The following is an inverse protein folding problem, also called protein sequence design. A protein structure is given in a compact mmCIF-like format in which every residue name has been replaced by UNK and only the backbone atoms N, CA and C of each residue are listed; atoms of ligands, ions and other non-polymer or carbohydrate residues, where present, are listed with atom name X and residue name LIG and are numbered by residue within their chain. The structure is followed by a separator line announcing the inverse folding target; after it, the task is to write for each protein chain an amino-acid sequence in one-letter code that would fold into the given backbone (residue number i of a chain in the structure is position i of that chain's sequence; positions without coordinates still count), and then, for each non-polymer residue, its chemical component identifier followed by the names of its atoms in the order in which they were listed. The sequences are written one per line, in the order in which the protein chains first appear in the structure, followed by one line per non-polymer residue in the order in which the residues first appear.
data_IF_458532709897
#
_entry.id   IF_458532709897
#
_cell.length_a   1.000
_cell.length_b   1.000
_cell.length_c   1.000
_cell.angle_alpha   90.00
_cell.angle_beta   90.00
_cell.angle_gamma   90.00
#
_symmetry.space_group_name_H-M   'P 1'
#
loop_
_entity.id
_entity.type
_entity.pdbx_description
1 polymer ?
#
# COMPACT_ATOMS: atom_id res chain seq x y z
N UNK A 1 13.86 0.44 12.73
CA UNK A 1 13.81 1.57 11.51
C UNK A 1 15.38 1.42 11.47
N UNK A 2 15.56 1.11 9.78
CA UNK A 2 17.37 1.42 9.55
C UNK A 2 17.54 2.05 8.84
N UNK A 3 17.33 3.68 9.01
CA UNK A 3 17.39 4.33 7.72
C UNK A 3 18.53 4.99 7.28
N UNK A 4 18.86 5.26 5.74
CA UNK A 4 20.24 5.58 4.91
C UNK A 4 19.91 7.10 5.61
N UNK A 5 21.57 7.57 6.11
CA UNK A 5 22.00 9.18 6.19
C UNK A 5 22.38 9.58 4.73
N UNK A 6 22.10 11.12 4.48
CA UNK A 6 22.27 11.71 3.34
C UNK A 6 24.08 11.44 2.96
N UNK A 7 25.38 11.18 4.19
CA UNK A 7 26.64 10.98 4.03
C UNK A 7 26.51 9.10 3.09
N UNK A 8 25.32 8.51 3.39
CA UNK A 8 25.83 7.58 2.85
C UNK A 8 25.95 7.54 1.20
N UNK A 9 25.05 8.50 0.76
CA UNK A 9 24.90 8.35 -0.78
C UNK A 9 26.08 9.98 -1.26
N UNK A 10 26.77 9.31 -2.74
CA UNK A 10 27.12 9.80 -3.24
C UNK A 10 26.35 10.31 -4.38
N UNK A 11 26.99 11.52 -5.14
CA UNK A 11 26.26 12.48 -6.10
C UNK A 11 24.93 12.70 -6.20
N UNK A 12 24.57 13.39 -5.08
CA UNK A 12 23.24 13.36 -4.67
C UNK A 12 23.11 15.33 -5.14
N UNK A 13 24.31 15.72 -5.16
CA UNK A 13 24.45 17.33 -6.09
C UNK A 13 23.86 17.30 -7.35
N UNK A 14 24.16 15.84 -8.22
CA UNK A 14 23.81 15.83 -9.71
C UNK A 14 21.90 15.59 -9.63
N UNK A 15 21.63 15.68 -8.87
CA UNK A 15 19.85 15.17 -8.35
C UNK A 15 19.07 16.63 -8.14
N UNK A 16 18.02 17.05 -8.53
CA UNK A 16 17.33 18.41 -8.64
C UNK A 16 16.40 17.38 -7.10
N UNK A 17 15.72 18.71 -6.65
CA UNK A 17 15.12 18.50 -4.78
C UNK A 17 14.43 18.90 -5.38
N UNK A 18 13.09 19.11 -4.65
CA UNK A 18 12.47 17.70 -3.70
C UNK A 18 12.19 16.89 -4.90
N UNK A 19 13.16 15.33 -4.57
CA UNK A 19 12.64 14.11 -5.19
C UNK A 19 12.83 13.18 -4.84
N UNK A 20 11.67 11.87 -5.11
CA UNK A 20 11.80 10.75 -4.93
C UNK A 20 12.54 10.20 -4.77
N UNK A 21 13.19 9.36 -3.84
CA UNK A 21 14.15 8.44 -3.99
C UNK A 21 13.99 7.22 -3.76
N UNK A 22 14.61 5.58 -4.23
CA UNK A 22 14.01 4.31 -3.98
C UNK A 22 15.68 3.60 -4.27
N UNK A 23 15.32 2.88 -3.08
CA UNK A 23 16.39 1.96 -2.84
C UNK A 23 16.03 0.43 -3.31
N UNK A 24 16.31 -0.61 -4.58
CA UNK A 24 15.55 -1.57 -4.69
C UNK A 24 16.16 -2.73 -4.43
N UNK A 25 17.48 -2.73 -3.48
CA UNK A 25 17.94 -3.84 -2.88
C UNK A 25 17.06 -4.07 -1.53
N UNK A 26 16.64 -2.88 -0.76
CA UNK A 26 15.79 -2.73 -0.29
C UNK A 26 14.31 -2.71 0.01
N UNK A 27 13.84 -2.80 -1.63
CA UNK A 27 12.56 -3.32 -1.56
C UNK A 27 12.75 -4.70 -2.07
N UNK A 28 13.54 -4.98 -2.57
CA UNK A 28 13.96 -6.48 -2.47
C UNK A 28 13.94 -7.70 -1.20
N UNK A 29 14.37 -6.88 -0.11
CA UNK A 29 14.98 -7.32 1.39
C UNK A 29 13.29 -7.23 1.58
N UNK A 30 12.78 -6.51 1.95
CA UNK A 30 11.38 -6.03 2.27
C UNK A 30 10.12 -7.20 1.70
N UNK A 31 10.39 -7.71 0.32
CA UNK A 31 9.61 -8.99 -0.48
C UNK A 31 10.39 -10.24 0.21
N UNK A 32 11.28 -10.41 0.58
CA UNK A 32 11.72 -11.61 0.89
C UNK A 32 11.23 -11.59 2.88
N UNK A 33 11.38 -10.47 3.41
CA UNK A 33 10.96 -10.16 4.49
C UNK A 33 9.42 -11.06 4.49
N UNK A 34 8.78 -10.67 3.76
CA UNK A 34 7.20 -10.77 3.73
C UNK A 34 7.21 -12.57 3.00
N UNK A 35 7.94 -13.14 2.51
CA UNK A 35 8.17 -14.26 2.13
C UNK A 35 8.47 -15.01 3.01
N UNK A 36 9.52 -14.85 4.07
CA UNK A 36 10.08 -15.51 5.49
C UNK A 36 8.41 -15.78 6.20
N UNK A 37 8.09 -14.44 6.56
CA UNK A 37 6.54 -14.32 7.35
C UNK A 37 5.44 -15.57 7.22
N UNK A 38 5.59 -15.69 6.03
CA UNK A 38 4.66 -16.83 5.17
C UNK A 38 4.96 -17.92 5.38
N UNK A 39 6.22 -18.22 5.79
CA UNK A 39 6.92 -19.61 5.03
C UNK A 39 7.64 -19.78 4.36
N UNK A 40 7.71 -18.79 3.29
CA UNK A 40 7.97 -19.34 1.57
C UNK A 40 6.57 -19.21 0.98
N UNK A 41 5.73 -19.41 1.58
CA UNK A 41 4.50 -19.68 0.69
C UNK A 41 3.70 -18.72 -0.07
N UNK A 42 3.84 -18.54 -1.33
CA UNK A 42 3.56 -17.27 -2.37
C UNK A 42 2.37 -17.10 -2.69
N UNK A 43 1.49 -18.55 -2.46
CA UNK A 43 0.65 -18.06 -2.41
C UNK A 43 -0.65 -17.67 -1.64
N UNK A 44 0.32 -17.61 -0.48
CA UNK A 44 -0.31 -16.67 1.24
C UNK A 44 -0.21 -15.04 1.16
N UNK A 45 0.26 -14.62 -0.63
CA UNK A 45 0.49 -13.27 -0.62
C UNK A 45 0.17 -12.45 -1.34
N UNK A 46 -1.09 -11.62 -0.98
CA UNK A 46 -1.24 -10.68 -2.49
C UNK A 46 -1.30 -9.65 -1.79
N UNK A 47 -0.14 -8.79 -2.30
CA UNK A 47 0.38 -7.67 -1.75
C UNK A 47 -0.19 -6.35 -2.64
N UNK A 48 -0.57 -4.79 -1.61
CA UNK A 48 -0.80 -4.37 -2.11
C UNK A 48 -0.50 -3.09 -2.74
N UNK A 49 -0.63 -3.07 -4.65
CA UNK A 49 0.34 -2.17 -5.21
C UNK A 49 -0.01 -0.22 -5.09
N UNK A 50 -1.11 0.01 -3.93
CA UNK A 50 -1.38 1.32 -3.73
C UNK A 50 -0.10 1.84 -3.35
N UNK A 51 0.90 1.43 -2.38
CA UNK A 51 1.63 2.49 -1.73
C UNK A 51 2.68 2.61 -3.33
N UNK A 52 3.51 1.86 -3.82
CA UNK A 52 4.66 2.22 -4.77
C UNK A 52 3.98 2.82 -6.05
N UNK A 53 2.64 2.08 -6.58
CA UNK A 53 2.32 2.44 -8.36
C UNK A 53 3.66 2.75 -9.38
N UNK A 54 4.85 1.44 -9.22
CA UNK A 54 5.36 1.11 -9.82
C UNK A 54 5.37 -0.29 -10.69
N UNK A 55 5.52 -0.35 -11.73
CA UNK A 55 5.65 -1.40 -12.60
C UNK A 55 7.07 -2.32 -12.49
N UNK A 56 8.01 -1.79 -11.93
CA UNK A 56 9.36 -2.28 -11.72
C UNK A 56 8.94 -3.28 -10.30
N UNK A 57 8.18 -2.82 -9.45
CA UNK A 57 8.07 -2.90 -7.74
C UNK A 57 6.94 -4.40 -8.31
N UNK A 58 6.14 -4.27 -8.94
CA UNK A 58 5.23 -5.48 -9.26
C UNK A 58 6.49 -6.35 -9.81
N UNK A 59 7.15 -6.21 -10.59
CA UNK A 59 8.20 -7.18 -11.64
C UNK A 59 9.07 -7.75 -10.71
N UNK A 60 9.80 -7.25 -9.73
CA UNK A 60 10.82 -7.71 -8.41
C UNK A 60 9.92 -8.57 -7.35
N UNK A 61 8.73 -8.44 -7.06
CA UNK A 61 8.02 -9.44 -6.06
C UNK A 61 7.38 -10.50 -7.58
N UNK A 62 6.89 -10.32 -8.74
CA UNK A 62 6.66 -11.38 -9.81
C UNK A 62 8.21 -12.57 -10.05
N UNK A 63 9.28 -11.50 -10.03
CA UNK A 63 10.61 -12.62 -10.22
C UNK A 63 10.58 -13.43 -8.80
N UNK A 64 10.43 -12.99 -7.65
CA UNK A 64 10.30 -13.88 -6.37
C UNK A 64 9.00 -15.25 -6.67
N UNK A 65 8.07 -14.94 -7.27
CA UNK A 65 6.76 -16.13 -7.60
C UNK A 65 5.84 -15.34 -6.82
N UNK A 66 5.38 -14.36 -6.42
CA UNK A 66 4.12 -13.51 -5.93
C UNK A 66 3.42 -12.40 -7.68
N UNK A 67 2.19 -13.87 -7.75
CA UNK A 67 1.94 -13.44 -8.79
C UNK A 67 0.29 -12.74 -9.00
N UNK A 68 0.04 -12.85 -7.53
CA UNK A 68 -1.35 -12.16 -7.32
C UNK A 68 -1.20 -11.01 -5.88
N UNK A 69 -2.20 -9.88 -6.65
CA UNK A 69 -2.38 -8.66 -6.63
C UNK A 69 -3.03 -8.44 -5.50
N UNK A 70 -3.53 -7.10 -5.14
CA UNK A 70 -4.31 -6.21 -4.77
C UNK A 70 -4.33 -5.03 -5.17
N UNK A 71 -5.11 -4.00 -5.58
CA UNK A 71 -5.01 -2.88 -6.33
C UNK A 71 -6.59 -1.90 -5.49
N UNK A 72 -6.25 -0.47 -5.62
CA UNK A 72 -7.28 0.48 -5.67
C UNK A 72 -7.88 0.65 -6.20
N UNK A 73 -7.57 0.84 -7.48
CA UNK A 73 -7.57 1.62 -8.73
C UNK A 73 -7.64 0.63 -10.15
N UNK A 74 -8.48 1.38 -11.03
CA UNK A 74 -8.27 0.34 -12.16
C UNK A 74 -6.93 0.54 -12.95
N UNK A 75 -6.29 1.52 -12.90
CA UNK A 75 -4.90 2.10 -13.37
C UNK A 75 -3.92 1.28 -12.95
N UNK A 76 -4.19 0.93 -11.37
CA UNK A 76 -3.34 0.03 -10.70
C UNK A 76 -3.46 -1.65 -11.19
N UNK A 77 -4.67 -2.01 -11.47
CA UNK A 77 -4.56 -3.12 -12.36
C UNK A 77 -3.93 -3.10 -13.61
N UNK A 78 -4.30 -2.44 -14.30
CA UNK A 78 -3.85 -2.37 -15.20
C UNK A 78 -2.59 -2.84 -15.46
N UNK A 79 -1.90 -1.25 -14.60
CA UNK A 79 -0.60 -1.52 -14.23
C UNK A 79 0.06 -2.82 -14.28
N UNK A 80 -0.67 -3.71 -13.04
CA UNK A 80 -0.20 -4.96 -12.76
C UNK A 80 -0.19 -6.31 -13.33
N UNK A 81 -1.51 -5.94 -14.14
CA UNK A 81 -1.19 -7.14 -15.52
C UNK A 81 -0.26 -7.33 -16.22
N UNK A 82 0.33 -5.92 -16.59
CA UNK A 82 1.29 -5.20 -17.76
C UNK A 82 2.52 -5.93 -17.36
N UNK A 83 2.21 -5.71 -15.66
CA UNK A 83 3.51 -5.99 -15.46
C UNK A 83 3.67 -7.30 -14.96
N UNK A 84 3.06 -8.62 -15.40
CA UNK A 84 3.26 -9.85 -15.20
C UNK A 84 2.57 -10.56 -13.85
N UNK A 85 1.33 -9.59 -12.99
CA UNK A 85 0.69 -10.04 -12.36
C UNK A 85 -0.70 -10.93 -13.22
N UNK A 86 -0.69 -12.15 -12.69
CA UNK A 86 -1.62 -12.99 -12.67
C UNK A 86 -3.27 -13.35 -12.24
N UNK A 87 -2.77 -12.86 -11.21
CA UNK A 87 -4.62 -12.67 -10.34
C UNK A 87 -4.35 -11.23 -9.61
N UNK A 88 -5.23 -10.36 -9.95
CA UNK A 88 -5.69 -9.20 -9.70
C UNK A 88 -6.97 -8.70 -9.29
N UNK A 89 -6.86 -8.50 -7.58
CA UNK A 89 -8.39 -8.24 -6.72
C UNK A 89 -8.06 -6.38 -6.86
N UNK A 90 -9.10 -5.96 -7.55
CA UNK A 90 -9.49 -4.80 -7.61
C UNK A 90 -10.54 -4.29 -5.75
N UNK A 91 -9.37 -3.99 -5.19
CA UNK A 91 -9.97 -3.86 -3.52
C UNK A 91 -10.69 -2.49 -3.73
N UNK A 92 -11.95 -2.46 -4.64
CA UNK A 92 -12.66 -1.01 -4.51
C UNK A 92 -13.95 -1.38 -5.08
N UNK A 93 -15.07 -1.34 -5.25
CA UNK A 93 -16.27 -1.75 -5.81
C UNK A 93 -15.87 -0.81 -6.70
N UNK A 94 -16.29 -1.01 -8.28
CA UNK A 94 -16.31 -0.77 -9.34
C UNK A 94 -17.68 -0.15 -9.85
N UNK A 95 -18.34 1.24 -9.57
CA UNK A 95 -19.88 1.70 -9.43
C UNK A 95 -19.42 2.94 -10.83
N UNK A 96 -20.93 2.96 -11.42
CA UNK A 96 -21.09 4.07 -12.82
C UNK A 96 -20.00 3.21 -13.73
N UNK A 97 -19.47 4.39 -14.53
CA UNK A 97 -18.60 4.30 -16.01
C UNK A 97 -17.16 2.88 -15.19
N UNK A 98 -16.52 3.40 -13.41
CA UNK A 98 -15.82 2.15 -13.70
C UNK A 98 -16.18 0.61 -13.73
N UNK A 99 -17.12 0.35 -13.55
CA UNK A 99 -17.93 -1.05 -13.84
C UNK A 99 -17.68 -1.54 -15.27
N UNK A 100 -18.00 -0.59 -16.33
CA UNK A 100 -17.54 -1.10 -17.77
C UNK A 100 -16.04 -0.95 -17.87
N UNK A 101 -15.47 -0.30 -17.45
CA UNK A 101 -13.63 -0.52 -17.66
C UNK A 101 -13.12 -1.31 -16.40
N UNK A 102 -13.53 -2.11 -15.39
CA UNK A 102 -13.06 -3.25 -14.76
C UNK A 102 -13.58 -4.53 -15.92
N UNK A 103 -14.31 -4.48 -16.54
CA UNK A 103 -15.19 -5.71 -17.64
C UNK A 103 -14.10 -5.47 -18.61
N UNK A 104 -13.89 -4.35 -19.16
CA UNK A 104 -12.79 -3.92 -20.40
C UNK A 104 -11.44 -4.83 -19.80
N UNK A 105 -11.00 -4.40 -18.60
CA UNK A 105 -9.58 -5.12 -18.15
C UNK A 105 -9.66 -6.58 -18.19
N UNK A 106 -11.10 -7.18 -18.43
CA UNK A 106 -10.78 -9.02 -18.72
C UNK A 106 -10.75 -8.60 -19.81
N UNK A 107 -11.58 -8.07 -20.71
CA UNK A 107 -11.47 -8.51 -22.22
C UNK A 107 -10.28 -8.82 -22.59
N UNK A 108 -9.31 -6.82 -22.20
CA UNK A 108 -7.81 -6.46 -22.20
C UNK A 108 -6.81 -8.15 -22.33
N UNK A 109 -7.25 -8.47 -20.90
CA UNK A 109 -6.08 -9.29 -20.61
C UNK A 109 -6.75 -10.39 -20.11
N UNK A 110 -6.87 -10.97 -21.30
CA UNK A 110 -7.96 -12.74 -20.79
C UNK A 110 -6.90 -13.57 -20.39
N UNK A 111 -5.50 -13.49 -20.33
CA UNK A 111 -4.64 -14.84 -19.55
C UNK A 111 -4.51 -14.28 -17.89
N UNK A 112 -5.07 -13.08 -17.70
CA UNK A 112 -4.82 -12.52 -16.18
C UNK A 112 -6.41 -12.71 -15.73
N UNK A 113 -6.40 -13.12 -13.76
CA UNK A 113 -7.69 -13.55 -13.47
C UNK A 113 -7.81 -11.85 -13.11
N UNK A 114 -9.21 -11.44 -13.17
CA UNK A 114 -9.46 -9.92 -12.29
C UNK A 114 -10.92 -10.90 -11.23
N UNK A 115 -10.63 -9.96 -10.41
CA UNK A 115 -11.95 -9.94 -9.15
C UNK A 115 -11.77 -8.79 -9.03
N UNK A 116 -13.31 -8.37 -8.12
CA UNK A 116 -13.21 -6.82 -7.59
C UNK A 116 -14.31 -7.22 -6.60
N UNK A 117 -13.71 -6.11 -4.93
CA UNK A 117 -15.04 -6.49 -4.27
C UNK A 117 -16.19 -5.64 -4.53
N UNK A 118 -17.56 -6.11 -3.79
CA UNK A 118 -18.33 -5.76 -3.69
C UNK A 118 -19.20 -5.41 -2.12
N UNK A 119 -19.73 -4.82 -1.43
CA UNK A 119 -20.77 -4.65 -0.32
C UNK A 119 -22.05 -4.55 -0.82
N UNK A 120 -22.79 -4.93 -1.39
CA UNK A 120 -24.10 -3.34 -1.73
C UNK A 120 -24.91 -4.95 -3.08
N UNK A 121 -26.13 -5.50 -2.73
CA UNK A 121 -27.04 -6.13 -3.87
C UNK A 121 -27.04 -5.21 -5.03
N UNK A 122 -26.68 -4.52 -4.56
CA UNK A 122 -27.31 -3.07 -5.98
C UNK A 122 -26.14 -3.30 -7.11
N UNK A 123 -24.94 -3.04 -6.48
CA UNK A 123 -23.69 -2.70 -7.49
C UNK A 123 -23.77 -4.72 -7.69
N UNK A 124 -24.27 -5.49 -7.34
CA UNK A 124 -24.16 -7.09 -7.81
C UNK A 124 -25.63 -7.46 -8.65
N UNK A 125 -26.24 -6.47 -9.04
CA UNK A 125 -27.28 -5.89 -9.78
C UNK A 125 -27.21 -5.29 -10.64
N UNK A 126 -25.92 -4.75 -11.19
CA UNK A 126 -25.12 -4.38 -12.47
C UNK A 126 -25.02 -4.66 -12.51
N UNK A 127 -23.77 -5.96 -12.14
CA UNK A 127 -22.91 -7.00 -12.53
C UNK A 127 -23.76 -7.86 -13.58
N UNK A 128 -24.49 -8.58 -12.62
CA UNK A 128 -26.20 -9.03 -13.62
C UNK A 128 -26.15 -8.52 -14.50
N UNK A 129 -26.82 -7.41 -14.84
CA UNK A 129 -27.38 -6.98 -16.02
C UNK A 129 -26.15 -6.86 -17.30
N UNK A 130 -25.07 -7.14 -16.92
CA UNK A 130 -24.04 -6.59 -18.03
C UNK A 130 -23.76 -8.08 -18.84
N UNK A 131 -24.65 -9.49 -17.79
CA UNK A 131 -24.30 -10.24 -18.80
C UNK A 131 -22.66 -10.98 -19.02
N UNK A 132 -22.23 -10.26 -18.57
CA UNK A 132 -20.34 -10.71 -18.80
C UNK A 132 -19.91 -11.37 -17.72
N UNK A 133 -18.97 -12.43 -17.59
CA UNK A 133 -18.68 -12.82 -16.36
C UNK A 133 -17.79 -12.20 -15.64
N UNK A 134 -17.70 -12.23 -14.35
CA UNK A 134 -17.33 -11.70 -12.76
C UNK A 134 -16.84 -12.30 -12.01
N UNK A 135 -15.81 -12.27 -11.53
CA UNK A 135 -15.40 -12.83 -10.01
C UNK A 135 -15.22 -11.89 -9.21
N UNK A 136 -16.38 -12.25 -8.01
CA UNK A 136 -16.42 -10.94 -6.87
C UNK A 136 -15.73 -11.65 -5.55
N UNK A 137 -15.32 -11.08 -4.28
CA UNK A 137 -15.08 -10.98 -3.37
C UNK A 137 -16.18 -10.27 -2.44
N UNK A 138 -17.06 -10.72 -1.57
CA UNK A 138 -17.83 -9.70 -0.81
C UNK A 138 -16.33 -9.06 0.57
N UNK A 139 -16.73 -7.88 0.43
CA UNK A 139 -16.38 -7.11 0.93
C UNK A 139 -16.67 -7.11 2.65
N UNK A 140 -16.33 -7.79 3.53
CA UNK A 140 -16.80 -7.72 5.26
C UNK A 140 -16.65 -6.59 5.78
N UNK A 141 -17.22 -5.34 6.68
CA UNK A 141 -16.56 -4.53 7.62
C UNK A 141 -16.62 -5.09 8.46
N UNK A 142 -15.14 -5.32 9.30
CA UNK A 142 -14.79 -6.04 10.14
C UNK A 142 -14.12 -4.88 11.13
N UNK A 143 -14.81 -3.36 11.60
CA UNK A 143 -14.71 -2.99 11.77
C UNK A 143 -13.97 -1.52 11.89
N UNK A 144 -13.66 -1.70 10.74
CA UNK A 144 -13.15 0.00 10.33
C UNK A 144 -14.52 0.46 9.36
N UNK A 145 -15.84 0.46 9.53
CA UNK A 145 -16.80 1.69 9.53
C UNK A 145 -16.14 2.42 8.07
N UNK A 146 -16.06 2.02 6.85
CA UNK A 146 -15.70 2.43 5.92
C UNK A 146 -16.47 1.99 4.92
N UNK A 147 -15.91 0.80 4.20
CA UNK A 147 -16.47 0.06 3.37
C UNK A 147 -16.98 -1.32 3.99
N UNK A 148 -17.48 -2.14 3.48
CA UNK A 148 -18.12 -3.87 3.53
C UNK A 148 -19.26 -3.53 4.05
N UNK A 149 -19.96 -4.93 3.58
CA UNK A 149 -21.10 -5.72 4.57
C UNK A 149 -21.35 -5.88 5.75
N UNK A 150 -21.94 -5.39 6.79
CA UNK A 150 -21.93 -5.97 8.09
C UNK A 150 -21.92 -7.44 8.24
N UNK A 151 -21.31 -7.87 8.90
CA UNK A 151 -21.03 -9.70 9.12
C UNK A 151 -22.50 -10.44 9.47
N UNK A 152 -22.86 -11.07 8.82
CA UNK A 152 -24.31 -11.57 9.55
C UNK A 152 -24.90 -12.49 7.79
N UNK A 153 -26.09 -12.55 8.10
CA UNK A 153 -27.59 -13.32 7.28
C UNK A 153 -27.55 -11.89 6.57
N UNK A 154 -27.05 -11.10 5.87
CA UNK A 154 -27.17 -9.78 5.16
C UNK A 154 -26.27 -10.19 3.96
N UNK A 155 -24.93 -10.55 4.72
CA UNK A 155 -23.35 -11.32 3.86
C UNK A 155 -23.66 -12.53 3.31
N UNK A 156 -24.17 -13.09 3.80
CA UNK A 156 -24.41 -14.62 3.40
C UNK A 156 -25.60 -14.80 3.05
N UNK A 157 -26.56 -13.56 2.36
CA UNK A 157 -27.47 -13.73 1.48
C UNK A 157 -26.96 -12.94 0.16
N UNK A 158 -25.93 -12.01 0.57
CA UNK A 158 -25.39 -11.32 -0.90
C UNK A 158 -24.20 -12.54 -1.55
N UNK A 159 -23.43 -13.25 -0.51
CA UNK A 159 -22.64 -14.16 -1.05
C UNK A 159 -23.25 -15.48 -2.00
N UNK A 160 -24.69 -15.84 -1.25
CA UNK A 160 -25.58 -16.53 -2.20
C UNK A 160 -26.05 -16.05 -3.20
N UNK A 161 -26.13 -15.16 -3.16
CA UNK A 161 -26.56 -14.51 -4.43
C UNK A 161 -25.62 -14.38 -5.79
N UNK A 162 -24.37 -14.04 -5.52
CA UNK A 162 -23.17 -14.06 -5.99
C UNK A 162 -23.41 -15.42 -6.87
N UNK A 163 -22.98 -16.62 -5.83
CA UNK A 163 -22.86 -17.87 -6.20
C UNK A 163 -23.76 -18.31 -7.01
N UNK A 164 -24.93 -17.77 -6.63
CA UNK A 164 -26.23 -18.81 -7.70
C UNK A 164 -26.20 -17.86 -9.24
N UNK A 165 -25.60 -16.66 -8.94
CA UNK A 165 -25.92 -15.88 -10.59
C UNK A 165 -25.24 -16.65 -11.67
N UNK A 166 -25.53 -16.67 -12.66
CA UNK A 166 -25.23 -17.35 -13.88
C UNK A 166 -23.73 -17.02 -14.48
N UNK A 167 -23.63 -15.80 -14.32
CA UNK A 167 -22.66 -14.66 -14.84
C UNK A 167 -21.58 -14.34 -13.97
N UNK A 168 -22.05 -14.76 -12.79
CA UNK A 168 -20.87 -14.09 -11.16
C UNK A 168 -20.45 -15.68 -10.50
N UNK A 169 -19.08 -15.48 -10.09
CA UNK A 169 -18.46 -16.23 -9.35
C UNK A 169 -18.26 -15.63 -8.18
N UNK A 170 -18.69 -16.42 -6.87
CA UNK A 170 -18.41 -15.90 -5.07
C UNK A 170 -16.63 -16.18 -5.33
N UNK A 171 -15.89 -15.74 -5.29
CA UNK A 171 -14.50 -16.13 -5.14
C UNK A 171 -14.01 -15.90 -3.75
N UNK A 172 -14.85 -15.05 -2.94
CA UNK A 172 -14.65 -15.44 -1.12
C UNK A 172 -14.89 -13.91 -0.85
N UNK A 173 -14.17 -13.98 0.59
CA UNK A 173 -13.91 -12.80 1.30
C UNK A 173 -13.40 -11.59 1.26
N UNK A 174 -13.01 -10.36 1.42
CA UNK A 174 -12.07 -9.15 1.63
C UNK A 174 -12.59 -8.81 3.22
N UNK A 175 -11.48 -8.93 4.23
CA UNK A 175 -11.30 -8.35 5.51
C UNK A 175 -10.51 -7.25 5.83
N UNK A 176 -10.71 -5.82 5.61
CA UNK A 176 -9.48 -5.12 5.92
C UNK A 176 -9.81 -4.13 7.21
N UNK A 177 -8.76 -4.54 7.61
CA UNK A 177 -8.18 -4.21 9.00
C UNK A 177 -7.93 -2.63 9.55
N UNK A 178 -8.00 -2.18 8.49
CA UNK A 178 -7.00 -0.83 8.50
C UNK A 178 -7.40 0.10 9.75
N UNK A 179 -8.13 0.00 11.17
CA UNK A 179 -8.39 0.61 11.87
C UNK A 179 -7.20 -0.02 13.10
N UNK A 180 -6.93 -1.20 12.48
CA UNK A 180 -5.95 -1.50 14.13
C UNK A 180 -4.79 -0.95 13.56
N UNK A 181 -4.15 0.28 14.01
CA UNK A 181 -2.86 1.10 14.72
C UNK A 181 -2.37 1.03 15.91
N UNK A 182 -2.81 -0.09 16.39
CA UNK A 182 -2.07 0.05 18.12
C UNK A 182 -0.35 -0.55 18.17
N UNK A 183 0.35 0.03 18.71
CA UNK A 183 1.66 0.06 18.49
C UNK A 183 2.12 -0.97 19.51
N UNK A 184 1.23 -1.36 20.40
CA UNK A 184 2.02 -2.58 21.07
C UNK A 184 1.40 -3.71 20.68
N UNK A 185 2.49 -4.45 20.85
CA UNK A 185 2.14 -5.57 19.82
C UNK A 185 1.03 -6.55 21.07
N UNK A 186 1.15 -7.07 22.09
CA UNK A 186 -0.01 -7.47 22.60
C UNK A 186 -1.31 -6.68 22.34
N UNK A 187 -1.61 -5.23 22.38
CA UNK A 187 -2.70 -4.75 22.43
C UNK A 187 -3.14 -5.18 20.70
N UNK A 188 -2.39 -4.73 19.91
CA UNK A 188 -2.46 -5.22 18.12
C UNK A 188 -3.17 -6.54 18.17
N UNK A 189 -2.62 -7.48 18.98
CA UNK A 189 -2.89 -9.03 19.19
C UNK A 189 -4.50 -9.40 19.36
N UNK A 190 -4.48 -8.43 20.77
CA UNK A 190 -5.96 -8.79 21.12
C UNK A 190 -7.00 -8.61 20.59
N UNK A 191 -6.78 -7.15 19.73
CA UNK A 191 -7.26 -6.47 19.07
C UNK A 191 -7.98 -7.02 17.85
N UNK A 192 -6.82 -7.64 17.06
CA UNK A 192 -7.06 -8.34 15.89
C UNK A 192 -7.68 -9.69 15.95
N UNK A 193 -7.27 -10.42 17.30
CA UNK A 193 -8.06 -11.49 17.75
C UNK A 193 -9.75 -11.10 17.44
N UNK A 194 -10.34 -9.80 18.43
CA UNK A 194 -11.28 -9.04 18.55
C UNK A 194 -12.06 -9.32 16.89
N UNK A 195 -11.44 -8.26 15.86
CA UNK A 195 -11.88 -8.09 14.67
C UNK A 195 -12.50 -9.47 14.30
N UNK A 196 -11.53 -10.29 14.00
CA UNK A 196 -11.61 -12.08 13.49
C UNK A 196 -13.09 -12.26 14.16
N UNK A 197 -12.87 -12.41 15.45
CA UNK A 197 -14.60 -13.08 16.29
C UNK A 197 -15.61 -12.16 15.56
N UNK A 198 -15.39 -11.14 15.19
CA UNK A 198 -16.96 -10.23 14.77
C UNK A 198 -17.49 -10.65 13.77
N UNK A 199 -16.22 -11.66 13.14
CA UNK A 199 -17.10 -12.02 11.98
C UNK A 199 -16.96 -13.74 11.64
N UNK A 200 -16.63 -13.84 12.54
CA UNK A 200 -16.42 -15.87 12.68
C UNK A 200 -17.77 -16.64 12.46
N UNK A 201 -18.75 -15.95 12.87
CA UNK A 201 -20.26 -16.44 12.74
C UNK A 201 -20.35 -16.56 11.00
N UNK A 202 -20.06 -15.48 10.11
CA UNK A 202 -20.04 -15.43 9.10
C UNK A 202 -19.41 -16.86 8.16
N UNK A 203 -18.50 -16.93 8.53
CA UNK A 203 -17.44 -18.11 8.06
C UNK A 203 -18.22 -19.20 8.23
N UNK A 204 -18.89 -19.54 9.89
CA UNK A 204 -19.58 -20.62 9.91
C UNK A 204 -21.03 -20.80 9.36
N UNK A 205 -21.70 -19.32 9.02
CA UNK A 205 -22.72 -19.99 7.91
C UNK A 205 -22.19 -19.75 6.91
N UNK A 206 -21.14 -19.63 6.20
CA UNK A 206 -20.65 -19.98 4.70
C UNK A 206 -20.70 -22.00 4.44
N UNK A 207 -19.74 -22.58 5.63
CA UNK A 207 -19.29 -23.42 5.77
C UNK A 207 -21.13 -24.92 5.82
N UNK A 208 -22.16 -23.91 6.90
CA UNK A 208 -23.45 -24.96 6.39
C UNK A 208 -24.25 -24.71 5.37
N UNK A 209 -23.47 -23.75 4.76
CA UNK A 209 -24.61 -23.51 2.96
C UNK A 209 -23.53 -24.00 2.16
N UNK A 210 -22.65 -24.51 2.24
CA UNK A 210 -21.75 -25.29 1.28
C UNK A 210 -21.22 -24.49 0.97
N UNK A 211 -20.67 -23.19 0.84
CA UNK A 211 -20.34 -22.34 -0.29
C UNK A 211 -19.06 -22.24 -0.14
N UNK A 212 -18.06 -22.91 0.22
CA UNK A 212 -16.51 -23.17 0.35
C UNK A 212 -16.52 -24.40 -1.08
N UNK A 213 -15.25 -24.70 -1.43
CA UNK A 213 -14.11 -23.26 -0.74
C UNK A 213 -14.33 -21.61 -1.66
N UNK A 214 -13.46 -20.94 -0.72
CA UNK A 214 -13.60 -19.82 -1.28
C UNK A 214 -12.02 -19.52 -0.52
N UNK A 215 -11.70 -17.84 -1.06
CA UNK A 215 -10.41 -17.52 -0.57
C UNK A 215 -10.76 -16.17 0.38
N UNK A 216 -10.08 -16.11 1.18
CA UNK A 216 -10.19 -15.17 2.22
C UNK A 216 -9.10 -14.45 2.25
N UNK A 217 -8.92 -12.37 1.43
CA UNK A 217 -7.87 -11.95 1.90
C UNK A 217 -8.50 -10.76 2.84
N UNK A 218 -7.46 -10.44 3.42
CA UNK A 218 -6.88 -10.07 4.68
C UNK A 218 -5.67 -8.73 4.88
N UNK A 219 -6.18 -8.14 5.99
CA UNK A 219 -5.32 -7.43 6.74
C UNK A 219 -4.75 -6.60 5.52
N UNK A 220 -3.94 -5.43 6.64
CA UNK A 220 -3.40 -4.22 6.40
C UNK A 220 -1.57 -4.60 6.61
N UNK A 221 -0.51 -3.86 6.69
CA UNK A 221 0.42 -3.77 7.20
C UNK A 221 0.80 -3.87 8.30
N UNK A 222 0.44 -3.10 9.16
CA UNK A 222 -0.01 -3.31 10.72
C UNK A 222 0.03 -5.13 11.28
N UNK A 223 -1.07 -5.64 10.61
CA UNK A 223 -1.35 -6.74 11.34
C UNK A 223 -0.80 -8.05 10.24
N UNK A 224 -0.28 -7.69 9.69
CA UNK A 224 0.45 -8.33 8.71
C UNK A 224 1.23 -9.62 9.28
N UNK A 225 1.81 -9.86 9.96
CA UNK A 225 2.42 -10.51 10.98
C UNK A 225 1.56 -11.33 12.01
N UNK A 226 0.29 -11.13 12.31
CA UNK A 226 -0.71 -11.97 12.59
C UNK A 226 -1.22 -12.92 11.90
N UNK A 227 -1.93 -12.26 10.97
CA UNK A 227 -2.27 -13.31 9.56
C UNK A 227 -1.35 -13.82 9.34
N UNK A 228 0.23 -13.41 9.14
CA UNK A 228 0.50 -14.63 8.44
C UNK A 228 1.22 -15.96 9.49
N UNK A 229 0.67 -16.07 10.18
CA UNK A 229 0.56 -17.29 11.63
C UNK A 229 -0.69 -17.89 11.01
N UNK A 230 -1.48 -17.45 10.31
CA UNK A 230 -2.95 -18.27 10.43
C UNK A 230 -3.02 -19.31 8.60
N UNK A 231 -3.54 -20.22 8.90
CA UNK A 231 -3.13 -21.17 7.59
C UNK A 231 -4.47 -20.48 6.83
N UNK A 232 -3.64 -20.47 5.64
CA UNK A 232 -4.51 -20.49 3.92
C UNK A 232 -5.46 -19.64 3.98
N UNK A 233 -5.48 -18.23 4.65
CA UNK A 233 -5.60 -16.80 4.23
C UNK A 233 -4.58 -16.00 3.67
N UNK A 234 -4.76 -15.37 2.71
CA UNK A 234 -3.90 -14.09 1.66
C UNK A 234 -3.75 -13.12 2.45
N UNK A 235 -2.70 -12.81 3.15
CA UNK A 235 -2.30 -11.34 3.31
C UNK A 235 -2.30 -10.49 2.30
N UNK A 236 -2.78 -9.55 3.08
CA UNK A 236 -2.33 -8.04 2.06
C UNK A 236 -1.22 -6.95 2.21
N UNK A 237 -0.31 -7.43 2.67
CA UNK A 237 0.23 -5.76 3.24
C UNK A 237 0.71 -5.01 1.96
N UNK A 238 1.01 -3.69 1.97
CA UNK A 238 1.22 -2.88 1.14
C UNK A 238 2.45 -2.04 1.50
N UNK A 239 2.28 -0.89 2.23
CA UNK A 239 3.32 -0.23 3.04
C UNK A 239 4.71 -1.04 3.50
N UNK A 240 4.92 -2.06 3.99
CA UNK A 240 5.65 -3.28 3.87
C UNK A 240 7.13 -3.27 2.64
N UNK A 241 6.76 -3.09 1.44
CA UNK A 241 7.86 -2.73 0.15
C UNK A 241 8.58 -1.71 0.53
N UNK A 242 8.05 -0.57 0.78
CA UNK A 242 8.92 1.01 1.26
C UNK A 242 9.12 1.13 2.26
N UNK A 243 8.02 0.98 3.47
CA UNK A 243 7.61 0.97 5.01
C UNK A 243 8.41 2.87 4.94
N UNK A 244 7.71 3.36 6.24
CA UNK A 244 7.97 4.63 6.57
C UNK A 244 8.34 5.13 7.92
N UNK A 245 8.44 6.58 7.99
CA UNK A 245 8.38 6.37 9.59
C UNK A 245 7.44 6.59 10.77
N UNK A 246 6.14 6.53 9.96
CA UNK A 246 4.96 6.21 10.63
C UNK A 246 4.95 5.02 11.53
N UNK A 247 5.00 4.08 10.57
CA UNK A 247 5.08 2.62 10.68
C UNK A 247 6.44 1.81 11.01
N UNK A 248 7.57 2.89 10.90
CA UNK A 248 9.07 2.43 11.87
C UNK A 248 8.99 2.85 12.97
N UNK A 249 8.04 3.52 13.46
CA UNK A 249 7.68 4.00 14.97
C UNK A 249 7.00 3.28 16.13
N UNK A 250 6.05 3.58 15.04
CA UNK A 250 4.60 2.35 15.96
C UNK A 250 4.80 1.26 15.80
N UNK A 251 5.85 0.28 14.81
CA UNK A 251 5.49 -1.10 14.72
C UNK A 251 6.92 -1.56 14.19
N UNK A 252 8.05 -1.23 15.87
CA UNK A 252 9.08 -2.17 15.42
C UNK A 252 9.51 -3.42 15.36
N UNK A 253 8.38 -3.85 15.73
CA UNK A 253 8.64 -5.69 15.69
C UNK A 253 8.44 -6.24 14.58
N UNK A 254 8.18 -5.52 12.98
CA UNK A 254 7.74 -5.94 12.24
C UNK A 254 9.07 -5.91 11.25
N UNK A 255 10.14 -4.94 11.38
CA UNK A 255 11.36 -4.99 10.99
C UNK A 255 11.43 -4.59 9.40
N UNK A 256 10.64 -4.09 8.62
CA UNK A 256 10.70 -3.34 7.04
C UNK A 256 11.56 -2.43 7.18
N UNK A 257 12.74 -2.40 5.91
CA UNK A 257 13.68 -1.16 5.50
C UNK A 257 12.95 -0.08 5.22
N UNK A 258 13.25 0.95 5.55
CA UNK A 258 12.58 2.33 4.82
C UNK A 258 13.31 2.12 3.17
N UNK A 259 12.48 2.12 2.44
CA UNK A 259 13.06 1.66 1.13
C UNK A 259 12.53 2.55 -0.54
N UNK A 260 12.14 3.89 0.30
CA UNK A 260 11.89 5.21 -0.27
C UNK A 260 11.58 6.33 0.50
N UNK A 261 12.70 7.66 0.38
CA UNK A 261 12.77 8.59 0.69
C UNK A 261 13.05 9.74 0.12
N UNK A 262 13.25 10.75 0.56
CA UNK A 262 12.86 11.91 -0.14
C UNK A 262 14.09 13.07 0.13
N UNK A 263 14.57 13.08 -1.09
CA UNK A 263 15.90 14.24 -1.14
C UNK A 263 15.12 15.70 -0.98
N UNK A 264 15.69 16.41 -0.18
CA UNK A 264 15.39 17.80 0.26
C UNK A 264 16.82 18.66 0.37
N UNK A 265 16.58 20.56 0.09
CA UNK A 265 17.89 20.98 0.48
C UNK A 265 17.43 21.95 1.21
N UNK A 266 18.37 22.65 2.24
CA UNK A 266 18.33 24.07 2.75
C UNK A 266 18.08 25.12 1.37
N UNK A 267 17.44 25.80 1.55
CA UNK A 267 17.13 26.78 0.87
C UNK A 267 17.12 28.12 1.24
N UNK A 268 17.54 28.31 2.69
CA UNK A 268 17.35 29.05 3.61
C UNK A 268 17.48 29.20 5.32
N UNK A 269 18.04 30.17 5.98
CA UNK A 269 18.54 29.71 6.99
C UNK A 269 17.77 31.19 8.27
N UNK A 270 16.14 31.61 7.92
CA UNK A 270 15.28 32.72 8.69
C UNK A 270 15.98 32.19 10.08
N UNK A 271 16.44 32.98 10.90
CA UNK A 271 16.50 33.24 12.72
C UNK A 271 17.29 31.81 12.64
N UNK A 272 17.76 31.37 12.20
CA UNK A 272 18.76 30.06 13.43
C UNK A 272 17.51 28.50 12.65
N UNK A 273 16.82 29.16 11.97
CA UNK A 273 15.90 27.52 11.74
C UNK A 273 16.99 27.34 10.07
N UNK A 274 16.46 26.35 10.03
CA UNK A 274 16.16 25.40 8.71
C UNK A 274 14.86 25.49 7.31
N UNK A 275 14.91 26.24 6.62
CA UNK A 275 14.07 26.18 5.32
C UNK A 275 14.56 25.20 4.27
N UNK A 276 13.50 23.93 4.23
CA UNK A 276 13.76 22.92 3.13
C UNK A 276 12.79 23.21 1.87
N UNK A 277 13.30 23.12 0.45
CA UNK A 277 12.28 23.42 -0.81
C UNK A 277 11.13 21.71 -0.18
N UNK A 278 11.44 21.46 0.82
CA UNK A 278 9.92 19.71 1.21
C UNK A 278 8.22 20.40 1.46
N UNK A 279 8.17 21.03 0.74
CA UNK A 279 6.51 21.69 0.93
C UNK A 279 5.30 20.44 0.83
N UNK A 280 4.35 20.84 1.49
CA UNK A 280 3.31 19.78 1.15
C UNK A 280 2.76 19.05 -0.24
N UNK A 281 3.39 20.10 -1.50
CA UNK A 281 3.27 19.27 -2.67
C UNK A 281 4.66 18.40 -3.21
N UNK A 282 5.60 18.13 -1.85
CA UNK A 282 6.67 17.02 -2.49
C UNK A 282 6.38 15.52 -1.02
N UNK A 283 5.89 16.13 0.17
CA UNK A 283 5.50 14.93 1.18
C UNK A 283 4.05 15.63 1.38
N UNK A 284 3.22 14.12 1.84
CA UNK A 284 2.28 14.28 2.21
C UNK A 284 1.83 14.62 3.45
N UNK A 285 0.79 15.68 3.72
CA UNK A 285 0.47 16.48 4.54
C UNK A 285 -0.90 16.48 5.18
N UNK A 286 -1.38 15.04 5.11
CA UNK A 286 -2.86 15.01 6.04
C UNK A 286 -2.73 14.44 7.03
N UNK A 287 -1.53 14.54 7.58
CA UNK A 287 -1.06 13.96 9.09
C UNK A 287 -0.50 15.65 9.54
N UNK A 288 -0.73 15.62 11.11
CA UNK A 288 0.00 16.79 11.61
C UNK A 288 1.12 17.32 10.94
N UNK A 289 1.33 18.35 11.31
CA UNK A 289 2.61 18.68 10.99
C UNK A 289 4.03 18.21 11.34
N UNK A 290 4.21 17.89 12.56
CA UNK A 290 5.10 16.90 13.63
C UNK A 290 5.48 15.14 12.78
N UNK A 291 4.32 15.23 12.32
CA UNK A 291 4.43 13.54 11.47
C UNK A 291 3.94 14.21 9.96
N UNK A 292 4.95 14.39 9.20
CA UNK A 292 4.99 14.47 8.02
C UNK A 292 6.08 13.73 7.49
N UNK A 293 7.17 14.15 7.97
CA UNK A 293 8.85 13.54 7.38
C UNK A 293 9.55 13.54 9.19
N UNK A 294 10.31 12.59 9.06
CA UNK A 294 11.52 12.33 9.92
C UNK A 294 12.70 13.17 9.49
N UNK A 295 14.10 12.86 9.85
CA UNK A 295 15.20 13.56 9.26
C UNK A 295 16.33 12.56 10.25
N UNK A 296 16.51 11.63 9.14
CA UNK A 296 17.87 10.95 9.81
C UNK A 296 19.27 11.45 10.73
N UNK A 297 19.10 12.47 9.87
CA UNK A 297 20.64 13.91 10.01
C UNK A 297 20.20 14.86 10.76
N UNK A 298 19.21 14.85 11.27
CA UNK A 298 18.46 15.69 12.19
C UNK A 298 17.22 15.16 13.38
N UNK A 299 17.80 14.05 14.19
CA UNK A 299 16.44 12.90 14.26
C UNK A 299 15.66 13.80 15.41
N UNK A 300 16.43 15.11 16.03
CA UNK A 300 15.47 16.22 17.55
C UNK A 300 15.38 17.23 16.60
N UNK A 301 14.91 17.35 15.01
CA UNK A 301 14.03 18.23 14.52
C UNK A 301 12.83 18.72 15.30
N UNK A 302 12.56 19.54 14.92
CA UNK A 302 10.98 20.26 15.01
C UNK A 302 10.47 20.79 14.38
N UNK A 303 9.32 20.05 13.30
CA UNK A 303 8.40 21.51 12.23
C UNK A 303 8.29 22.15 12.93
N UNK A 304 8.64 23.40 12.16
CA UNK A 304 7.97 25.21 12.85
C UNK A 304 6.98 25.08 12.13
N UNK A 305 7.10 25.20 10.76
CA UNK A 305 5.92 25.72 9.31
C UNK A 305 6.19 24.55 8.29
N UNK A 306 5.23 24.66 7.63
CA UNK A 306 5.11 23.88 6.07
C UNK A 306 4.16 24.62 5.59
N UNK A 307 4.92 24.88 4.13
CA UNK A 307 3.60 25.42 3.05
C UNK A 307 3.84 24.64 1.72
N UNK A 308 3.36 25.06 0.56
CA UNK A 308 3.32 24.60 -0.77
C UNK A 308 4.99 24.16 -0.84
N UNK A 309 5.93 24.91 -1.17
CA UNK A 309 6.97 24.42 -1.08
C UNK A 309 7.92 24.68 -0.42
N UNK A 310 7.94 24.77 1.09
CA UNK A 310 8.73 24.94 2.21
C UNK A 310 8.19 24.02 3.19
N UNK A 311 9.46 23.24 4.28
CA UNK A 311 9.28 23.10 4.96
C UNK A 311 10.46 23.47 5.99
N UNK A 312 10.02 24.34 7.32
CA UNK A 312 11.11 25.13 8.16
C UNK A 312 11.38 24.15 9.28
N UNK A 313 12.40 23.79 9.85
CA UNK A 313 12.74 23.11 10.98
C UNK A 313 13.33 23.65 11.78
N UNK A 314 13.12 23.83 13.45
CA UNK A 314 13.88 23.95 14.01
C UNK A 314 15.00 22.53 14.87
N UNK A 315 16.03 22.84 14.71
CA UNK A 315 17.21 22.07 15.00
C UNK A 315 18.14 22.28 15.65
N UNK A 316 18.52 22.08 17.06
CA UNK A 316 20.16 22.11 17.66
C UNK A 316 21.09 22.09 17.50
N UNK A 317 21.57 21.39 16.23
CA UNK A 317 22.58 21.68 15.18
C UNK A 317 22.44 22.36 13.98
N UNK A 318 21.64 23.25 14.07
CA UNK A 318 20.76 24.15 12.26
C UNK A 318 22.33 24.53 12.17
N UNK A 319 23.19 25.23 12.91
CA UNK A 319 24.59 25.66 12.60
C UNK A 319 25.36 25.20 12.02
N UNK A 320 25.29 24.05 11.59
CA UNK A 320 26.58 22.90 11.47
C UNK A 320 25.88 22.85 9.64
N UNK A 321 24.72 23.57 9.54
CA UNK A 321 24.51 23.24 7.87
C UNK A 321 24.58 24.57 7.46
N UNK A 322 24.79 24.53 6.15
CA UNK A 322 24.73 25.38 5.16
C UNK A 322 23.65 25.59 3.72
N UNK A 323 23.47 26.86 3.64
CA UNK A 323 22.32 26.61 3.01
C UNK A 323 23.10 25.53 1.48
N UNK A 324 22.23 25.20 0.82
CA UNK A 324 22.57 23.95 -0.65
C UNK A 324 22.52 22.71 0.41
N UNK A 325 22.74 22.63 1.57
CA UNK A 325 23.51 21.29 1.87
C UNK A 325 21.51 20.70 1.35
N UNK A 326 22.02 19.75 0.96
CA UNK A 326 21.41 17.71 1.07
C UNK A 326 20.65 17.51 2.46
N UNK A 327 19.75 16.89 2.10
CA UNK A 327 19.22 16.25 3.41
C UNK A 327 17.99 15.25 3.13
N UNK A 328 18.53 13.81 3.94
CA UNK A 328 17.56 12.81 3.23
C UNK A 328 16.03 13.17 4.51
N UNK A 329 15.08 12.67 3.74
CA UNK A 329 14.08 13.21 4.70
C UNK A 329 13.08 11.09 4.12
N UNK A 330 12.24 10.60 5.51
CA UNK A 330 11.29 9.53 5.57
C UNK A 330 10.36 9.85 6.00
N UNK A 331 9.31 10.02 4.48
CA UNK A 331 7.78 10.39 4.68
C UNK A 331 7.35 9.77 5.96
N UNK A 332 6.41 10.94 6.66
CA UNK A 332 5.64 9.95 8.24
C UNK A 332 4.68 8.90 7.28
N UNK A 333 4.28 9.35 5.81
CA UNK A 333 2.94 8.47 5.61
C UNK A 333 3.47 8.23 3.70
N UNK A 334 4.21 7.09 3.96
CA UNK A 334 5.10 6.90 2.17
C UNK A 334 3.86 6.55 1.08
N UNK A 335 2.44 6.35 1.16
CA UNK A 335 1.75 5.69 0.37
C UNK A 335 1.09 6.87 -0.87
N UNK A 336 0.31 8.72 0.40
CA UNK A 336 0.20 9.78 -0.52
C UNK A 336 1.46 10.43 -1.02
N UNK A 337 2.59 10.37 0.10
CA UNK A 337 4.36 10.89 -0.50
C UNK A 337 4.33 10.21 -2.19
N UNK A 338 4.86 9.37 -2.16
CA UNK A 338 5.22 8.91 -3.62
C UNK A 338 4.31 8.91 -4.75
N UNK A 339 2.44 9.32 -4.95
CA UNK A 339 1.57 9.81 -5.63
C UNK A 339 2.00 10.99 -5.87
N UNK A 340 2.42 11.89 -4.92
CA UNK A 340 3.07 13.29 -5.40
C UNK A 340 4.35 13.44 -6.42
N UNK A 341 4.89 12.26 -6.63
CA UNK A 341 5.81 12.30 -7.71
C UNK A 341 5.39 11.17 -8.81
N UNK A 342 6.22 12.08 -10.26
CA UNK A 342 5.84 11.50 -11.33
C UNK A 342 7.01 10.58 -11.40
N UNK A 343 8.15 10.09 -10.88
CA UNK A 343 8.93 8.97 -11.43
C UNK A 343 10.11 9.72 -9.80
N UNK A 344 11.08 8.08 -9.48
CA UNK A 344 11.64 8.18 -8.46
C UNK A 344 13.02 8.08 -9.27
N UNK A 345 14.26 8.43 -8.57
CA UNK A 345 14.97 8.04 -9.15
C UNK A 345 15.76 6.73 -7.95
N UNK A 346 16.74 5.87 -8.93
CA UNK A 346 17.39 4.39 -7.85
C UNK A 346 18.89 5.02 -7.75
N UNK A 347 18.56 4.33 -6.07
CA UNK A 347 19.67 4.47 -5.26
C UNK A 347 20.65 2.94 -5.24
N UNK A 348 21.27 2.49 -5.74
CA UNK A 348 22.09 1.46 -5.95
C UNK A 348 23.90 1.22 -5.33
N UNK A 349 24.09 0.64 -4.16
CA UNK A 349 25.15 0.83 -3.65
C UNK A 349 26.03 1.85 -3.09
N UNK A 350 24.37 2.81 -2.36
CA UNK A 350 25.19 4.25 -2.22
C UNK A 350 25.68 5.39 -3.18
N UNK A 351 24.65 5.30 -4.20
CA UNK A 351 24.80 5.78 -5.58
C UNK A 351 23.45 6.14 -6.17
N UNK A 352 23.20 7.16 -6.55
CA UNK A 352 21.75 7.42 -7.15
C UNK A 352 22.66 7.27 -8.82
N UNK A 353 21.78 6.45 -9.12
CA UNK A 353 22.14 5.91 -10.69
C UNK A 353 21.22 7.29 -12.05
N UNK A 354 21.54 6.49 -13.08
CA UNK A 354 21.06 7.23 -14.46
C UNK A 354 19.44 6.85 -14.48
N UNK A 355 19.10 5.21 -13.76
CA UNK A 355 18.36 5.01 -14.03
C UNK A 355 17.01 5.76 -12.96
N UNK A 356 15.19 5.89 -13.52
CA UNK A 356 14.59 6.15 -12.98
C UNK A 356 12.76 5.01 -13.12
N UNK A 357 12.26 5.24 -12.00
CA UNK A 357 11.01 4.29 -12.00
C UNK A 357 9.87 5.23 -12.36
N UNK A 358 8.81 4.85 -13.12
CA UNK A 358 7.95 6.14 -13.44
C UNK A 358 6.77 5.60 -11.89
N UNK A 359 5.95 6.61 -11.61
CA UNK A 359 4.74 6.20 -10.54
C UNK A 359 3.52 5.98 -11.67
N UNK A 360 3.45 5.18 -12.17
CA UNK A 360 2.85 5.39 -13.87
C UNK A 360 1.22 5.11 -13.51
N UNK A 361 0.79 4.28 -12.53
CA UNK A 361 -0.52 4.25 -11.62
C UNK A 361 -1.38 5.27 -10.35
N UNK A 362 0.09 6.69 -10.69
CA UNK A 362 -0.26 7.77 -9.84
C UNK A 362 -1.63 8.40 -10.84
N UNK A 363 -1.74 8.00 -12.15
CA UNK A 363 -2.67 8.19 -13.51
C UNK A 363 -3.60 7.84 -13.07
N UNK A 364 -5.01 8.48 -13.00
CA UNK A 364 -6.42 7.50 -13.03
C UNK A 364 -6.90 6.51 -14.13
N UNK A 365 -5.96 6.85 -15.15
CA UNK A 365 -6.29 5.78 -16.19
C UNK A 365 -5.00 6.02 -17.33
N UNK A 366 -4.52 4.75 -17.27
CA UNK A 366 -3.99 4.64 -18.30
C UNK A 366 -4.28 4.68 -20.00
N UNK A 367 -4.85 3.44 -20.42
CA UNK A 367 -5.56 3.14 -21.36
C UNK A 367 -6.79 2.56 -21.41
N UNK A 368 -6.76 2.48 -20.58
CA UNK A 368 -8.50 2.21 -20.15
C UNK A 368 -9.27 3.76 -19.36
#
# INVERSE_FOLDING_TARGET
MNPVKTADISNLEAISSPSLLVFPERVEANVDRMLDMVGGDVLRLRPHVKTHKMAEVVRLQVAKGITRFKCATIAEAEMTAISGGSDVLLAHQPVGPNLSRFLQLQDRFSEVSFSATVDSPEVVAEFEKTGQSASLFVDVDCGMHRTGIEPGEGALALCRRIASSENLEFAGLHAYDGHLHLPGLIDRTEAHAAAIESWAGLLQLLENENLAPYTIVVGGSPTFGLFAQMDNWQCSPGTTLFWDAGYGHAFPDLEFECAAMLLTRIISKPAGRLCLDLGHKSVAAEKPIGNRAWFPDLPEAKPFLQSEEHFVLEAPNAGDFAVGDALLAVPWHVCPTVALHAHAHLVRDGRVTSESWEVVARKRSLTL
#
